data_IF_337814634149
#
_entry.id   IF_337814634149
#
_cell.length_a   1.000
_cell.length_b   1.000
_cell.length_c   1.000
_cell.angle_alpha   90.00
_cell.angle_beta   90.00
_cell.angle_gamma   90.00
#
_symmetry.space_group_name_H-M   'P 1'
#
loop_
_entity.id
_entity.type
_entity.pdbx_description
1 polymer ?
#
# COMPACT_ATOMS: atom_id res chain seq x y z
N UNK A 1 -7.96 7.56 -0.48
CA UNK A 1 -6.94 6.30 -0.51
C UNK A 1 -5.95 6.32 0.16
N UNK A 2 -5.15 7.86 -0.47
CA UNK A 2 -3.42 8.06 -0.45
C UNK A 2 -3.26 8.17 1.31
N UNK A 3 -4.06 8.22 2.10
CA UNK A 3 -3.34 8.28 3.51
C UNK A 3 -3.85 7.41 4.25
N UNK A 4 -4.62 5.97 3.68
CA UNK A 4 -4.49 4.95 4.19
C UNK A 4 -3.15 4.31 3.39
N UNK A 5 -2.97 4.17 2.21
CA UNK A 5 -1.68 3.37 1.71
C UNK A 5 -0.36 4.00 2.35
N UNK A 6 -0.24 5.33 3.09
CA UNK A 6 0.64 5.62 3.81
C UNK A 6 0.85 5.12 5.49
N UNK A 7 -0.45 5.21 5.45
CA UNK A 7 -0.29 4.22 7.51
C UNK A 7 0.04 3.29 7.73
N UNK A 8 -0.49 2.34 6.41
CA UNK A 8 -0.40 1.01 6.14
C UNK A 8 1.30 1.07 6.09
N UNK A 9 1.95 1.54 5.26
CA UNK A 9 3.64 1.50 4.81
C UNK A 9 4.22 1.96 6.15
N UNK A 10 3.96 2.65 6.84
CA UNK A 10 4.22 3.59 8.31
C UNK A 10 4.31 2.09 9.65
N UNK A 11 3.24 1.73 9.95
CA UNK A 11 2.99 0.71 10.70
C UNK A 11 3.94 -0.59 10.26
N UNK A 12 3.59 -1.09 8.75
CA UNK A 12 4.63 -2.34 8.49
C UNK A 12 6.15 -2.29 8.63
N UNK A 13 6.93 -0.76 8.38
CA UNK A 13 8.04 -0.23 8.70
C UNK A 13 8.24 -0.05 9.65
N UNK A 14 7.33 0.56 10.83
CA UNK A 14 7.54 -0.24 12.17
C UNK A 14 7.58 -1.64 12.55
N UNK A 15 7.42 -2.34 11.90
CA UNK A 15 7.58 -3.80 12.09
C UNK A 15 8.24 -4.44 11.29
N UNK A 16 9.37 -4.01 10.85
CA UNK A 16 10.52 -4.20 9.66
C UNK A 16 10.08 -5.22 8.38
N UNK A 17 8.54 -4.81 8.21
CA UNK A 17 7.82 -5.71 7.27
C UNK A 17 8.55 -4.73 5.81
N UNK A 18 9.07 -5.10 5.10
CA UNK A 18 9.33 -4.38 3.83
C UNK A 18 8.29 -4.94 2.66
N UNK A 19 8.55 -5.99 2.26
CA UNK A 19 8.15 -7.03 1.28
C UNK A 19 6.73 -7.24 1.33
N UNK A 20 5.57 -7.42 1.04
CA UNK A 20 4.27 -7.49 0.73
C UNK A 20 3.88 -8.05 -0.54
N UNK A 21 2.53 -8.50 -0.64
CA UNK A 21 1.57 -8.79 -1.50
C UNK A 21 0.54 -7.49 -1.52
N UNK A 22 0.27 -7.00 -2.53
CA UNK A 22 -0.90 -5.79 -2.98
C UNK A 22 -2.14 -7.07 -3.62
N UNK A 23 -3.06 -7.27 -2.94
CA UNK A 23 -4.55 -7.81 -2.89
C UNK A 23 -5.17 -7.22 -3.23
N UNK A 24 -5.28 -7.10 -4.61
CA UNK A 24 -6.70 -6.17 -5.02
C UNK A 24 -8.23 -6.74 -5.04
N UNK A 25 -8.03 -7.71 -4.18
CA UNK A 25 -9.73 -8.60 -3.86
C UNK A 25 -10.66 -8.55 -4.50
N UNK A 26 -10.29 -8.68 -5.84
CA UNK A 26 -10.97 -8.91 -6.95
C UNK A 26 -11.55 -7.46 -7.70
N UNK A 27 -11.37 -6.29 -7.30
CA UNK A 27 -11.45 -5.28 -7.61
C UNK A 27 -10.55 -4.87 -8.88
N UNK A 28 -11.22 -3.91 -10.12
CA UNK A 28 -10.00 -2.63 -10.74
C UNK A 28 -8.99 -2.66 -10.20
N UNK A 29 -7.61 -2.63 -10.59
CA UNK A 29 -6.44 -1.88 -10.68
C UNK A 29 -6.71 0.01 -11.28
N UNK A 30 -7.50 0.56 -11.13
CA UNK A 30 -7.98 1.65 -10.97
C UNK A 30 -8.68 2.59 -9.44
N UNK A 31 -8.62 3.68 -9.80
CA UNK A 31 -9.17 4.75 -8.78
C UNK A 31 -8.51 5.03 -7.94
N UNK A 32 -9.54 4.47 -6.40
CA UNK A 32 -8.80 4.22 -5.41
C UNK A 32 -8.12 3.29 -5.01
N UNK A 33 -8.18 2.12 -5.48
CA UNK A 33 -7.13 0.64 -5.43
C UNK A 33 -6.05 1.27 -5.69
N UNK A 34 -5.59 2.11 -7.05
CA UNK A 34 -4.43 2.29 -7.47
C UNK A 34 -3.77 3.77 -6.49
N UNK A 35 -4.48 4.45 -6.59
CA UNK A 35 -4.23 5.28 -4.96
C UNK A 35 -3.77 4.85 -3.88
N UNK A 36 -4.49 3.66 -3.42
CA UNK A 36 -3.76 3.04 -2.27
C UNK A 36 -2.15 2.50 -2.47
N UNK A 37 -2.31 1.58 -3.42
CA UNK A 37 -1.12 1.26 -4.07
C UNK A 37 -0.14 2.40 -4.11
N UNK A 38 -0.17 2.81 -4.87
CA UNK A 38 0.91 3.79 -4.87
C UNK A 38 1.26 4.55 -3.91
N UNK A 39 0.59 5.18 -3.26
CA UNK A 39 0.99 5.76 -1.80
C UNK A 39 1.54 4.76 -0.46
N UNK A 40 1.13 3.51 -0.72
CA UNK A 40 2.04 2.51 0.15
C UNK A 40 2.95 2.36 -0.08
N UNK A 41 3.71 2.29 -1.64
CA UNK A 41 4.79 2.52 -2.51
C UNK A 41 5.55 3.68 -1.96
N UNK A 42 5.33 4.58 -2.29
CA UNK A 42 5.84 5.65 -1.82
C UNK A 42 6.56 5.78 -0.40
N UNK A 43 5.20 5.69 0.42
CA UNK A 43 5.94 5.22 1.61
C UNK A 43 6.81 4.22 1.71
N UNK A 44 6.93 3.40 0.89
CA UNK A 44 8.24 2.75 1.23
C UNK A 44 8.21 1.17 1.47
N UNK A 45 7.05 0.43 0.96
CA UNK A 45 6.81 -0.96 1.16
C UNK A 45 6.75 -0.90 -1.12
N UNK A 46 7.32 -2.30 -0.41
CA UNK A 46 7.56 -3.22 -2.01
C UNK A 46 7.07 -4.33 -2.39
N UNK A 47 6.33 -4.40 -3.60
CA UNK A 47 4.99 -4.99 -3.90
C UNK A 47 4.87 -4.57 -5.09
#
# INVERSE_FOLDING_TARGET
AREVGRLIAERAKEKGIRRVVFDRGGYLYHGRVKALADAAREAGLEF
#
